data_IF_290793083832
#
_entry.id   IF_290793083832
#
_cell.length_a   1.000
_cell.length_b   1.000
_cell.length_c   1.000
_cell.angle_alpha   90.00
_cell.angle_beta   90.00
_cell.angle_gamma   90.00
#
_symmetry.space_group_name_H-M   'P 1'
#
loop_
_entity.id
_entity.type
_entity.pdbx_description
1 polymer ?
#
# COMPACT_ATOMS: atom_id res chain seq x y z
N UNK A 1 -67.06 27.04 57.05
CA UNK A 1 -66.36 26.70 56.13
C UNK A 1 -64.99 27.10 55.85
N UNK A 2 -64.14 26.25 55.82
CA UNK A 2 -62.13 25.97 55.94
C UNK A 2 -61.76 27.67 54.93
N UNK A 3 -60.79 28.11 55.77
CA UNK A 3 -59.90 28.58 54.57
C UNK A 3 -59.00 27.95 54.30
N UNK A 4 -58.37 28.43 53.02
CA UNK A 4 -57.03 28.18 52.52
C UNK A 4 -56.22 29.00 51.74
N UNK A 5 -54.91 29.81 51.77
CA UNK A 5 -54.52 30.72 51.36
C UNK A 5 -53.97 30.02 50.38
N UNK A 6 -53.64 31.27 49.26
CA UNK A 6 -52.61 30.88 47.99
C UNK A 6 -51.58 31.31 48.39
N UNK A 7 -50.55 30.40 48.14
CA UNK A 7 -49.60 31.07 48.01
C UNK A 7 -48.42 31.00 47.03
N UNK A 8 -48.11 31.92 46.91
CA UNK A 8 -47.50 32.46 45.89
C UNK A 8 -46.04 32.08 45.87
N UNK A 9 -45.18 31.37 44.88
CA UNK A 9 -43.90 31.07 45.15
C UNK A 9 -43.14 31.67 43.83
N UNK A 10 -43.03 33.36 44.07
CA UNK A 10 -41.90 33.71 43.28
C UNK A 10 -40.30 33.19 43.35
N UNK A 11 -39.69 31.98 43.29
CA UNK A 11 -38.76 31.55 43.15
C UNK A 11 -37.38 32.30 42.30
N UNK A 12 -36.74 33.71 42.66
CA UNK A 12 -35.91 34.24 41.77
C UNK A 12 -34.92 32.92 41.81
N UNK A 13 -34.27 32.61 40.57
CA UNK A 13 -33.01 31.96 39.98
C UNK A 13 -32.21 32.87 40.20
N UNK A 14 -31.16 33.31 40.90
CA UNK A 14 -30.22 34.02 40.88
C UNK A 14 -29.22 33.45 40.22
N UNK A 15 -28.95 33.82 38.79
CA UNK A 15 -27.85 33.09 37.95
C UNK A 15 -25.87 33.70 38.34
N UNK A 16 -25.41 32.21 39.43
CA UNK A 16 -24.39 32.85 39.10
C UNK A 16 -23.42 32.91 38.13
N UNK A 17 -23.90 34.03 37.73
CA UNK A 17 -22.17 34.35 36.68
C UNK A 17 -20.64 33.44 36.58
N UNK A 18 -20.73 32.96 37.70
CA UNK A 18 -19.46 32.42 37.46
C UNK A 18 -19.17 30.49 37.45
N UNK A 19 -20.55 30.29 36.77
CA UNK A 19 -20.35 29.12 36.69
C UNK A 19 -20.30 28.54 34.99
N UNK A 20 -20.14 29.32 34.06
CA UNK A 20 -19.71 29.56 32.52
C UNK A 20 -18.62 29.62 32.28
N UNK A 21 -17.62 30.28 33.14
CA UNK A 21 -16.08 29.89 33.14
C UNK A 21 -15.61 28.64 33.23
N UNK A 22 -16.00 27.54 33.85
CA UNK A 22 -15.47 26.81 34.00
C UNK A 22 -15.66 25.63 32.70
N UNK A 23 -16.31 26.02 31.79
CA UNK A 23 -16.91 24.74 30.44
C UNK A 23 -15.84 25.04 29.30
N UNK A 24 -15.37 26.22 29.79
CA UNK A 24 -14.56 26.98 28.72
C UNK A 24 -12.81 26.33 28.11
N UNK A 25 -12.12 25.64 29.06
CA UNK A 25 -11.05 24.96 29.12
C UNK A 25 -11.62 23.25 28.50
N UNK A 26 -13.05 22.81 28.90
CA UNK A 26 -13.72 21.65 28.45
C UNK A 26 -13.68 21.50 26.93
N UNK A 27 -14.03 22.47 26.27
CA UNK A 27 -14.42 22.49 24.94
C UNK A 27 -13.39 23.17 23.98
N UNK A 28 -12.39 23.61 24.26
CA UNK A 28 -11.19 24.14 23.58
C UNK A 28 -10.07 22.87 23.56
N UNK A 29 -10.40 21.70 24.26
CA UNK A 29 -9.02 20.40 24.50
C UNK A 29 -10.10 19.85 23.60
N UNK A 30 -11.74 19.56 23.03
CA UNK A 30 -11.85 18.66 22.14
C UNK A 30 -11.45 18.94 20.88
N UNK A 31 -11.28 20.42 20.69
CA UNK A 31 -11.47 21.11 19.24
C UNK A 31 -10.20 21.17 18.54
N UNK A 32 -8.72 20.97 19.37
CA UNK A 32 -7.20 20.51 19.12
C UNK A 32 -7.42 18.99 18.37
N UNK A 33 -8.47 18.03 18.99
CA UNK A 33 -8.36 16.90 18.75
C UNK A 33 -8.80 16.56 17.24
N UNK A 34 -9.36 17.38 16.50
CA UNK A 34 -9.79 17.76 14.76
C UNK A 34 -8.54 18.52 14.02
N UNK A 35 -7.73 18.96 15.07
CA UNK A 35 -6.56 19.52 14.20
C UNK A 35 -5.45 19.17 13.75
N UNK A 36 -5.75 17.08 13.92
CA UNK A 36 -5.09 16.27 13.48
C UNK A 36 -5.55 15.94 11.74
N UNK A 37 -5.21 17.08 10.90
CA UNK A 37 -5.24 16.94 9.64
C UNK A 37 -5.09 15.84 8.53
N UNK A 38 -5.53 14.46 9.48
CA UNK A 38 -6.13 12.78 8.89
C UNK A 38 -7.05 12.89 7.31
N UNK A 39 -6.72 13.06 6.63
CA UNK A 39 -7.16 13.39 5.18
C UNK A 39 -7.69 11.18 4.86
N UNK A 40 -8.68 10.86 5.25
CA UNK A 40 -9.18 9.83 4.42
C UNK A 40 -8.46 9.51 2.75
N UNK A 41 -7.28 8.58 2.78
CA UNK A 41 -6.97 8.38 1.80
C UNK A 41 -7.54 8.38 0.16
N UNK A 42 -9.04 8.39 0.46
CA UNK A 42 -9.95 8.07 -0.62
C UNK A 42 -9.78 6.77 -1.18
N UNK A 43 -10.79 6.36 -2.33
CA UNK A 43 -10.47 5.40 -2.79
C UNK A 43 -9.84 5.59 -4.11
N UNK A 44 -9.41 4.92 -4.37
CA UNK A 44 -8.29 4.70 -5.88
C UNK A 44 -9.08 4.67 -7.29
N UNK A 45 -9.15 5.78 -7.99
CA UNK A 45 -9.53 5.61 -9.18
C UNK A 45 -8.65 5.15 -10.01
N UNK A 46 -8.95 4.00 -10.60
CA UNK A 46 -8.11 3.29 -12.04
C UNK A 46 -8.92 3.86 -13.43
N UNK A 47 -8.06 4.05 -14.39
CA UNK A 47 -8.89 4.75 -15.64
C UNK A 47 -10.11 2.96 -16.00
N UNK A 48 -9.34 1.85 -15.55
CA UNK A 48 -10.20 0.54 -16.03
C UNK A 48 -11.00 0.12 -14.38
N UNK A 49 -12.44 -0.36 -14.78
CA UNK A 49 -13.06 -0.89 -13.87
C UNK A 49 -13.60 -2.58 -14.43
N UNK A 50 -12.88 -3.67 -15.09
CA UNK A 50 -12.62 -4.29 -15.24
C UNK A 50 -11.22 -4.99 -15.57
N UNK A 51 -10.45 -5.65 -14.46
CA UNK A 51 -8.70 -6.38 -14.69
C UNK A 51 -8.89 -7.29 -14.47
N UNK A 52 -7.95 -7.89 -15.73
CA UNK A 52 -7.96 -9.74 -15.84
C UNK A 52 -6.50 -9.53 -15.54
N UNK A 53 -6.08 -10.54 -14.18
CA UNK A 53 -4.95 -10.78 -13.90
C UNK A 53 -4.20 -12.24 -14.66
N UNK A 54 -3.07 -12.05 -15.47
CA UNK A 54 -2.54 -13.45 -15.99
C UNK A 54 -1.07 -13.63 -15.32
N UNK A 55 -0.61 -14.49 -15.22
CA UNK A 55 0.77 -14.69 -14.51
C UNK A 55 0.49 -14.62 -12.94
N UNK A 56 2.06 -14.47 -12.65
CA UNK A 56 2.70 -14.48 -10.95
C UNK A 56 2.17 -15.45 -10.21
N UNK A 57 2.21 -15.49 -8.69
CA UNK A 57 1.98 -16.84 -7.80
C UNK A 57 0.74 -16.56 -7.31
N UNK A 58 0.15 -17.46 -7.03
CA UNK A 58 -1.16 -17.43 -5.97
C UNK A 58 -1.20 -16.29 -4.94
N UNK A 59 -0.13 -16.42 -4.34
CA UNK A 59 -0.47 -15.11 -2.73
C UNK A 59 0.41 -13.93 -3.61
N UNK A 60 0.45 -13.59 -4.54
CA UNK A 60 0.73 -12.92 -5.22
C UNK A 60 -0.42 -11.81 -5.59
N UNK A 61 -0.95 -13.19 -6.60
CA UNK A 61 -2.26 -12.47 -7.08
C UNK A 61 -3.68 -12.53 -6.29
N UNK A 62 -3.86 -12.98 -5.03
CA UNK A 62 -4.57 -13.11 -4.05
C UNK A 62 -4.48 -11.86 -3.12
N UNK A 63 -3.11 -11.28 -2.73
CA UNK A 63 -2.90 -9.58 -2.33
C UNK A 63 -3.25 -9.26 -3.34
N UNK A 64 -2.85 -9.07 -4.70
CA UNK A 64 -2.92 -7.67 -5.58
C UNK A 64 -4.68 -7.62 -5.87
N UNK A 65 -5.48 -8.72 -6.00
CA UNK A 65 -6.71 -9.11 -6.10
C UNK A 65 -7.65 -8.15 -4.57
N UNK A 66 -7.01 -8.55 -3.35
CA UNK A 66 -7.65 -7.57 -2.31
C UNK A 66 -7.34 -6.19 -2.39
N UNK A 67 -5.33 -5.63 -2.75
CA UNK A 67 -5.85 -4.39 -2.35
C UNK A 67 -6.35 -3.78 -4.09
N UNK A 68 -6.85 -3.88 -4.96
CA UNK A 68 -7.16 -3.53 -6.15
C UNK A 68 -8.96 -3.70 -5.71
N UNK A 69 -9.54 -4.25 -5.46
CA UNK A 69 -10.85 -4.17 -5.18
C UNK A 69 -10.92 -3.46 -3.72
N UNK A 70 -10.34 -3.95 -2.36
CA UNK A 70 -10.46 -3.56 -1.13
C UNK A 70 -10.00 -1.63 -0.97
N UNK A 71 -9.31 -0.91 -2.67
CA UNK A 71 -8.85 0.03 -2.23
C UNK A 71 -9.49 0.93 -3.58
N UNK A 72 -9.98 0.20 -4.38
CA UNK A 72 -11.01 0.63 -5.62
C UNK A 72 -12.38 0.23 -6.03
N UNK A 73 -13.26 0.80 -6.85
CA UNK A 73 -14.37 0.28 -7.76
C UNK A 73 -14.30 -0.74 -8.37
N UNK A 74 -12.43 -1.04 -8.98
CA UNK A 74 -12.37 -2.08 -10.15
C UNK A 74 -12.41 -3.30 -9.21
N UNK A 75 -13.01 -4.41 -10.19
CA UNK A 75 -13.48 -5.90 -9.82
C UNK A 75 -12.39 -6.59 -10.51
N UNK A 76 -12.26 -7.77 -10.35
CA UNK A 76 -10.57 -8.51 -11.12
C UNK A 76 -12.18 -9.94 -11.90
N UNK A 77 -11.71 -9.33 -13.22
CA UNK A 77 -12.35 -10.60 -14.04
C UNK A 77 -11.53 -11.99 -14.69
N UNK A 78 -12.21 -12.82 -14.65
CA UNK A 78 -11.31 -13.73 -16.14
C UNK A 78 -10.99 -13.09 -17.08
N UNK A 79 -9.92 -13.75 -17.92
CA UNK A 79 -9.75 -13.01 -18.93
C UNK A 79 -10.60 -13.20 -19.99
N UNK A 80 -11.74 -14.23 -20.26
CA UNK A 80 -12.61 -14.65 -21.35
C UNK A 80 -13.95 -13.60 -20.87
N UNK A 81 -13.59 -12.70 -19.63
CA UNK A 81 -14.86 -12.19 -19.05
C UNK A 81 -14.86 -10.43 -19.83
N UNK A 82 -14.61 -10.24 -20.71
CA UNK A 82 -14.18 -8.62 -21.55
C UNK A 82 -13.46 -7.84 -20.60
N UNK A 83 -12.72 -8.09 -20.05
CA UNK A 83 -11.41 -7.01 -19.47
C UNK A 83 -11.43 -5.87 -20.40
N UNK A 84 -11.31 -4.88 -19.05
CA UNK A 84 -11.57 -3.44 -19.80
C UNK A 84 -9.85 -3.63 -20.12
N UNK A 85 -9.07 -3.84 -18.74
CA UNK A 85 -6.93 -4.13 -18.99
C UNK A 85 -6.77 -5.47 -18.45
N UNK A 86 -5.94 -5.79 -19.00
CA UNK A 86 -5.19 -7.28 -18.72
C UNK A 86 -3.62 -7.02 -18.50
N UNK A 87 -3.69 -7.39 -17.24
CA UNK A 87 -2.30 -7.19 -16.30
C UNK A 87 -0.98 -8.59 -16.63
N UNK A 88 -0.39 -8.25 -16.75
CA UNK A 88 0.21 -9.53 -17.16
C UNK A 88 1.40 -9.67 -16.10
N UNK A 89 1.83 -10.55 -15.52
CA UNK A 89 2.88 -10.68 -14.28
C UNK A 89 3.72 -11.71 -14.44
N UNK A 90 5.41 -11.72 -14.08
CA UNK A 90 6.30 -12.61 -13.87
C UNK A 90 6.98 -12.17 -12.94
N UNK A 91 7.06 -13.20 -11.66
CA UNK A 91 7.71 -13.15 -10.65
C UNK A 91 9.38 -13.47 -10.91
N UNK A 92 10.52 -12.87 -10.89
CA UNK A 92 12.21 -13.44 -10.02
C UNK A 92 12.31 -13.46 -9.12
N UNK A 93 12.98 -14.15 -8.38
CA UNK A 93 13.62 -14.77 -7.19
C UNK A 93 15.17 -14.94 -7.33
N UNK A 94 16.39 -14.80 -6.46
CA UNK A 94 17.48 -15.01 -7.00
C UNK A 94 18.37 -14.64 -5.83
N UNK A 95 19.26 -15.31 -5.30
CA UNK A 95 20.31 -14.76 -4.08
C UNK A 95 22.28 -15.03 -4.73
N UNK A 96 22.64 -13.70 -4.05
CA UNK A 96 24.28 -14.12 -4.07
C UNK A 96 24.85 -13.39 -2.87
N UNK A 97 26.13 -13.36 -3.26
CA UNK A 97 27.11 -13.26 -1.92
C UNK A 97 27.15 -11.61 -2.49
N UNK A 98 26.87 -11.01 -1.02
CA UNK A 98 26.39 -9.70 -0.74
C UNK A 98 28.17 -9.11 0.00
N UNK A 99 28.85 -9.97 0.93
CA UNK A 99 30.00 -9.23 1.51
C UNK A 99 30.40 -10.88 1.89
N UNK A 100 32.35 -10.76 2.18
CA UNK A 100 33.05 -11.59 2.54
C UNK A 100 33.81 -10.87 3.87
N UNK A 101 34.29 -12.15 4.86
CA UNK A 101 35.07 -11.93 5.69
C UNK A 101 36.58 -11.44 4.93
N UNK A 102 37.63 -11.05 5.74
CA UNK A 102 38.68 -11.39 5.39
C UNK A 102 39.64 -12.61 5.27
N UNK A 103 38.84 -13.81 5.01
CA UNK A 103 39.17 -14.74 5.11
C UNK A 103 38.79 -15.86 3.75
N UNK A 104 37.99 -14.54 3.74
CA UNK A 104 36.75 -15.43 2.22
C UNK A 104 35.31 -16.13 2.64
N UNK A 105 35.55 -15.96 3.75
CA UNK A 105 33.95 -16.50 4.25
C UNK A 105 32.99 -15.72 3.92
N UNK A 106 31.57 -16.07 3.96
CA UNK A 106 30.47 -15.29 3.24
C UNK A 106 29.68 -14.94 4.61
N UNK A 107 29.65 -13.39 5.18
CA UNK A 107 29.06 -12.86 5.92
C UNK A 107 27.59 -12.65 5.42
N UNK A 108 27.39 -11.87 4.20
CA UNK A 108 25.90 -12.12 3.83
C UNK A 108 25.47 -12.45 2.65
N UNK A 109 24.24 -12.96 2.47
CA UNK A 109 23.58 -12.96 1.37
C UNK A 109 22.88 -11.52 0.67
N UNK A 110 23.03 -11.58 -0.08
CA UNK A 110 21.64 -10.65 -0.99
C UNK A 110 20.36 -10.84 -1.39
N UNK A 111 19.60 -11.20 -1.26
CA UNK A 111 18.14 -12.14 -1.93
C UNK A 111 17.69 -10.51 -2.70
N UNK A 112 17.28 -10.87 -4.05
CA UNK A 112 16.80 -10.37 -5.02
C UNK A 112 15.55 -10.26 -5.36
N UNK A 113 14.56 -9.69 -5.69
CA UNK A 113 13.24 -9.94 -6.04
C UNK A 113 12.84 -9.18 -7.10
N UNK A 114 12.33 -9.76 -8.25
CA UNK A 114 12.08 -9.33 -9.28
C UNK A 114 10.31 -9.62 -10.07
N UNK A 115 9.73 -8.15 -9.77
CA UNK A 115 8.55 -8.48 -10.73
C UNK A 115 8.03 -7.65 -12.27
N UNK A 116 7.88 -8.59 -13.25
CA UNK A 116 8.30 -7.86 -14.55
C UNK A 116 6.57 -7.77 -14.60
N UNK A 117 6.14 -6.70 -15.67
CA UNK A 117 4.61 -6.91 -15.59
C UNK A 117 4.43 -5.64 -16.72
N UNK A 118 3.39 -5.95 -17.58
CA UNK A 118 3.07 -5.15 -18.53
C UNK A 118 1.22 -4.96 -18.31
N UNK A 119 1.01 -3.56 -18.16
CA UNK A 119 -0.74 -3.49 -18.03
C UNK A 119 -1.22 -3.16 -20.03
N UNK A 120 -2.43 -4.15 -20.45
CA UNK A 120 -2.81 -3.83 -21.65
C UNK A 120 -4.01 -3.41 -21.65
N UNK A 121 -4.65 -2.34 -22.48
CA UNK A 121 -6.02 -2.36 -23.17
C UNK A 121 -6.48 -3.35 -23.87
N UNK A 122 -8.04 -3.31 -23.75
CA UNK A 122 -8.97 -4.47 -24.00
C UNK A 122 -8.69 -4.74 -25.83
N UNK A 123 -8.12 -3.36 -26.19
CA UNK A 123 -7.78 -3.02 -28.22
C UNK A 123 -6.34 -3.86 -28.00
N UNK A 124 -5.13 -4.20 -27.15
CA UNK A 124 -4.10 -4.43 -26.95
C UNK A 124 -3.13 -3.16 -26.95
N UNK A 125 -4.14 -2.05 -26.28
CA UNK A 125 -2.78 -0.91 -26.27
C UNK A 125 -2.35 -1.12 -25.18
N UNK A 126 -0.89 -0.58 -25.63
CA UNK A 126 0.25 -0.78 -24.03
C UNK A 126 -0.03 0.53 -23.32
N UNK A 127 -0.95 0.24 -22.08
CA UNK A 127 -1.10 1.41 -21.37
C UNK A 127 0.19 1.34 -20.49
N UNK A 128 1.03 0.25 -20.21
CA UNK A 128 2.18 0.27 -19.35
C UNK A 128 2.90 -0.20 -20.25
N UNK A 129 3.91 -0.12 -20.35
CA UNK A 129 4.91 -0.81 -21.45
C UNK A 129 5.53 -2.10 -20.60
N UNK A 130 6.56 -3.15 -21.08
CA UNK A 130 7.00 -3.89 -20.09
C UNK A 130 7.93 -3.19 -19.20
N UNK A 131 7.89 -3.45 -17.59
CA UNK A 131 8.51 -2.58 -16.63
C UNK A 131 8.77 -3.90 -15.81
N UNK A 132 9.59 -2.97 -14.55
CA UNK A 132 10.27 -4.03 -13.30
C UNK A 132 10.76 -3.82 -12.35
N UNK A 133 9.76 -4.37 -11.38
CA UNK A 133 10.08 -3.58 -10.12
C UNK A 133 11.18 -4.48 -9.50
N UNK A 134 12.32 -3.95 -9.21
CA UNK A 134 13.29 -4.51 -8.38
C UNK A 134 13.70 -4.70 -7.04
N UNK A 135 13.46 -5.48 -6.09
CA UNK A 135 14.21 -5.37 -4.80
C UNK A 135 15.25 -6.11 -4.33
N UNK A 136 15.93 -5.40 -3.20
CA UNK A 136 16.69 -6.46 -2.54
C UNK A 136 16.58 -6.88 -1.04
N UNK A 137 17.06 -7.54 -0.75
CA UNK A 137 17.04 -7.49 1.14
C UNK A 137 18.58 -8.05 1.33
N UNK A 138 19.37 -7.63 2.07
CA UNK A 138 20.60 -8.83 2.75
C UNK A 138 20.01 -9.19 3.94
N UNK A 139 20.56 -10.82 3.88
CA UNK A 139 20.62 -11.11 5.28
C UNK A 139 21.92 -12.15 5.99
N UNK A 140 22.20 -11.92 6.87
CA UNK A 140 23.48 -12.81 7.52
C UNK A 140 23.47 -14.46 7.41
N UNK A 141 24.39 -14.43 7.06
CA UNK A 141 24.77 -16.18 6.98
C UNK A 141 25.32 -17.05 8.17
N UNK A 142 24.74 -17.87 8.23
CA UNK A 142 25.09 -19.15 9.60
C UNK A 142 24.89 -20.38 8.92
N UNK A 143 26.41 -21.69 8.83
CA UNK A 143 26.07 -22.66 8.67
C UNK A 143 25.21 -23.41 10.08
N UNK A 144 25.65 -22.88 10.58
CA UNK A 144 25.28 -23.53 12.21
C UNK A 144 23.15 -23.02 12.32
N UNK A 145 23.31 -22.58 11.74
CA UNK A 145 21.94 -22.21 11.58
C UNK A 145 21.04 -22.07 10.43
N UNK A 146 21.55 -23.08 9.54
CA UNK A 146 20.80 -23.20 7.81
C UNK A 146 19.32 -23.20 7.31
N UNK A 147 18.84 -23.67 8.52
CA UNK A 147 17.07 -24.04 8.91
C UNK A 147 16.25 -23.03 8.49
N UNK A 148 17.22 -22.36 10.31
CA UNK A 148 16.92 -20.68 10.55
C UNK A 148 16.85 -19.95 9.28
N UNK A 149 17.76 -19.69 8.55
CA UNK A 149 18.29 -18.76 7.18
C UNK A 149 17.60 -19.11 6.23
N UNK A 150 16.90 -20.67 5.85
CA UNK A 150 16.12 -20.82 4.86
C UNK A 150 14.52 -20.25 5.33
N UNK A 151 14.13 -20.46 6.43
CA UNK A 151 13.00 -19.54 6.85
C UNK A 151 12.97 -17.99 6.86
N UNK A 152 13.86 -17.33 7.10
CA UNK A 152 14.42 -15.92 7.27
C UNK A 152 14.19 -16.05 5.45
N UNK A 153 15.37 -16.24 4.49
CA UNK A 153 15.00 -16.14 3.39
C UNK A 153 13.83 -15.49 2.73
N UNK A 154 12.92 -16.85 3.07
CA UNK A 154 11.25 -17.15 2.97
C UNK A 154 10.53 -15.97 3.70
N UNK A 155 10.76 -15.72 4.33
CA UNK A 155 9.79 -14.12 5.25
C UNK A 155 10.44 -13.03 4.46
N UNK A 156 11.48 -12.80 3.84
CA UNK A 156 11.79 -11.64 3.29
C UNK A 156 11.86 -11.83 2.24
N UNK A 157 11.83 -13.01 1.22
CA UNK A 157 11.24 -12.96 -0.15
C UNK A 157 9.38 -12.70 -0.05
N UNK A 158 8.66 -13.35 1.03
CA UNK A 158 7.30 -12.46 0.99
C UNK A 158 7.33 -10.93 0.86
N UNK A 159 7.85 -10.88 2.12
CA UNK A 159 8.18 -9.23 2.20
C UNK A 159 8.59 -7.96 0.76
N UNK A 160 9.50 -8.64 0.30
CA UNK A 160 9.61 -8.40 -0.78
C UNK A 160 8.55 -8.58 -1.89
N UNK A 161 8.05 -9.40 -2.00
CA UNK A 161 6.56 -9.90 -2.39
C UNK A 161 5.35 -8.68 -2.59
N UNK A 162 5.90 -8.61 -1.02
CA UNK A 162 4.25 -7.32 -0.52
C UNK A 162 4.50 -6.09 -0.83
N UNK A 163 5.61 -5.82 -0.96
CA UNK A 163 6.38 -4.45 -1.03
C UNK A 163 6.28 -4.13 -2.56
N UNK A 164 6.36 -5.00 -3.42
CA UNK A 164 6.29 -5.01 -4.70
C UNK A 164 4.65 -4.81 -5.34
N UNK A 165 4.03 -5.18 -4.70
CA UNK A 165 2.72 -5.31 -5.06
C UNK A 165 2.42 -3.98 -4.52
N UNK A 166 3.07 -3.22 -3.39
CA UNK A 166 2.08 -1.66 -2.92
C UNK A 166 2.47 -1.10 -3.71
N UNK A 167 3.91 -1.42 -4.69
CA UNK A 167 4.51 -0.51 -5.51
C UNK A 167 3.70 -0.70 -7.24
N UNK A 168 3.65 -1.96 -7.48
CA UNK A 168 2.69 -2.22 -8.60
C UNK A 168 1.00 -1.74 -8.67
N UNK A 169 0.33 -1.49 -7.25
CA UNK A 169 -1.06 -0.83 -7.18
C UNK A 169 -0.81 0.49 -7.49
N UNK A 170 -0.11 1.19 -6.78
CA UNK A 170 0.59 2.70 -6.68
C UNK A 170 0.82 3.16 -8.58
N UNK A 171 1.35 1.96 -9.04
CA UNK A 171 2.05 2.18 -10.58
C UNK A 171 0.85 2.31 -11.47
N UNK A 172 -0.12 1.15 -11.28
CA UNK A 172 -1.43 1.14 -11.66
C UNK A 172 -2.24 2.32 -12.02
N UNK A 173 -2.03 3.18 -10.66
CA UNK A 173 -2.39 4.39 -10.88
C UNK A 173 -2.65 5.46 -11.24
N UNK A 174 -1.72 5.02 -11.91
CA UNK A 174 -0.96 6.60 -13.11
C UNK A 174 -1.60 6.84 -13.98
N UNK A 175 -2.20 5.27 -14.63
CA UNK A 175 -2.78 5.27 -16.04
C UNK A 175 -3.90 5.99 -15.73
N UNK A 176 -4.53 7.22 -16.65
CA UNK A 176 -5.44 7.93 -16.27
C UNK A 176 -6.40 7.91 -17.51
N UNK A 177 -6.12 7.22 -18.70
CA UNK A 177 -6.87 6.73 -19.59
C UNK A 177 -6.76 5.63 -20.54
N UNK A 178 -7.62 4.74 -21.19
CA UNK A 178 -6.97 3.59 -21.75
C UNK A 178 -6.74 3.77 -23.44
N UNK A 179 -7.14 5.17 -23.86
CA UNK A 179 -6.64 5.37 -25.19
C UNK A 179 -5.50 7.02 -24.84
N UNK A 180 -4.54 6.56 -25.14
CA UNK A 180 -3.89 7.33 -23.91
C UNK A 180 -3.26 7.85 -25.95
N UNK A 181 -3.09 9.10 -25.80
CA UNK A 181 -2.40 9.48 -27.36
C UNK A 181 -0.75 9.40 -27.15
N UNK A 182 -0.27 8.95 -28.57
CA UNK A 182 1.03 8.54 -28.71
C UNK A 182 1.99 9.28 -28.03
N UNK A 183 2.78 9.12 -27.01
CA UNK A 183 3.75 9.07 -26.24
C UNK A 183 3.44 9.66 -24.38
N UNK A 184 1.71 9.87 -24.37
CA UNK A 184 1.60 9.95 -23.22
C UNK A 184 1.25 8.49 -22.35
N UNK A 185 1.32 7.39 -22.95
CA UNK A 185 1.52 6.30 -22.24
C UNK A 185 2.27 6.70 -20.93
N UNK A 186 2.01 5.55 -19.90
CA UNK A 186 2.83 5.56 -18.51
C UNK A 186 4.13 5.06 -18.79
N UNK A 187 5.29 5.86 -18.07
CA UNK A 187 6.47 5.57 -18.67
C UNK A 187 6.82 4.23 -18.27
N UNK A 188 7.77 3.46 -18.84
CA UNK A 188 8.24 1.84 -18.38
C UNK A 188 9.20 2.13 -16.81
N UNK A 189 9.17 1.47 -16.00
CA UNK A 189 9.82 1.53 -14.57
C UNK A 189 11.43 0.33 -15.33
N UNK A 190 12.33 1.12 -14.97
CA UNK A 190 13.28 0.05 -15.06
C UNK A 190 13.89 0.27 -13.62
N UNK A 191 14.59 -1.17 -13.50
CA UNK A 191 15.51 -1.75 -12.23
C UNK A 191 16.39 -0.34 -12.18
N UNK A 192 16.04 -0.13 -10.47
CA UNK A 192 17.00 1.07 -10.32
C UNK A 192 19.03 0.25 -10.40
N UNK A 193 19.56 0.99 -10.42
CA UNK A 193 21.28 -0.03 -10.66
C UNK A 193 21.47 -0.12 -9.29
N UNK A 194 22.03 -1.05 -8.98
CA UNK A 194 22.68 -1.77 -7.54
C UNK A 194 22.83 -0.79 -6.83
N UNK A 195 23.14 -0.35 -5.60
CA UNK A 195 23.80 0.48 -4.93
C UNK A 195 25.70 -0.16 -4.46
N UNK A 196 26.63 0.33 -5.26
CA UNK A 196 27.90 0.01 -5.13
C UNK A 196 27.89 -0.62 -3.47
N UNK A 197 28.75 -1.69 -2.89
CA UNK A 197 28.75 -2.97 -2.04
C UNK A 197 29.70 -1.15 -1.07
N UNK A 198 29.65 -1.02 -0.01
CA UNK A 198 30.39 -0.26 0.64
C UNK A 198 32.21 -1.10 0.90
N UNK A 199 33.01 -0.65 0.36
CA UNK A 199 34.52 -1.22 0.56
C UNK A 199 34.69 -1.81 2.47
N UNK A 200 35.10 -2.64 2.26
CA UNK A 200 35.59 -3.51 3.67
C UNK A 200 36.29 -2.60 4.23
#
# INVERSE_FOLDING_TARGET
>A
MRTTKGVDVTGKVSASRRSFLSFVPLLGGAAMLSACGFQLRGQQDYAFKRLAITGGTPQMVARLERMVQGGSDTVIVKPFEKPDATLNLNEGQGMRTLSLNAQGVIQEYELVFSLNYTLLGADGTLLIPPSTIALNRSMTYSDQYTLAKSQEATLLYNDMRNDAVDQLTRRLATVRSLHPAPGEQTPGVSPRAPLPVPPL
#
